data_IF_629241165434
#
_entry.id   IF_629241165434
#
_cell.length_a   1.000
_cell.length_b   1.000
_cell.length_c   1.000
_cell.angle_alpha   90.00
_cell.angle_beta   90.00
_cell.angle_gamma   90.00
#
_symmetry.space_group_name_H-M   'P 1'
#
loop_
_entity.id
_entity.type
_entity.pdbx_description
1 polymer ?
#
# COMPACT_ATOMS: atom_id res chain seq x y z
N UNK A 1 -58.17 -8.96 -1.02
CA UNK A 1 -58.39 -10.27 -1.39
C UNK A 1 -58.99 -9.70 -2.91
N UNK A 2 -58.30 -10.03 -3.89
CA UNK A 2 -59.46 -10.26 -5.44
C UNK A 2 -58.87 -8.42 -5.76
N UNK A 3 -58.05 -8.45 -6.77
CA UNK A 3 -57.54 -9.06 -7.89
C UNK A 3 -56.43 -9.56 -8.46
N UNK A 4 -55.37 -10.69 -7.90
CA UNK A 4 -54.82 -11.42 -9.03
C UNK A 4 -55.25 -11.54 -10.34
N UNK A 5 -54.82 -11.44 -11.50
CA UNK A 5 -54.75 -11.80 -12.57
C UNK A 5 -55.21 -10.84 -13.71
N UNK A 6 -54.50 -10.43 -14.26
CA UNK A 6 -54.38 -10.96 -15.65
C UNK A 6 -52.88 -10.94 -16.71
N UNK A 7 -52.62 -11.46 -16.94
CA UNK A 7 -51.51 -12.53 -17.49
C UNK A 7 -52.00 -12.06 -18.88
N UNK A 8 -50.95 -11.30 -19.53
CA UNK A 8 -50.86 -11.36 -21.17
C UNK A 8 -49.58 -10.42 -21.38
N UNK A 9 -48.45 -11.32 -21.89
CA UNK A 9 -47.84 -12.77 -23.00
C UNK A 9 -47.95 -12.13 -23.98
N UNK A 10 -47.35 -11.96 -24.96
CA UNK A 10 -46.52 -11.79 -26.58
C UNK A 10 -46.13 -9.75 -26.34
N UNK A 11 -45.08 -9.69 -27.52
CA UNK A 11 -44.29 -10.48 -28.09
C UNK A 11 -43.42 -9.35 -29.05
N UNK A 12 -42.60 -9.77 -29.05
CA UNK A 12 -41.78 -9.15 -30.57
C UNK A 12 -41.05 -7.77 -30.25
N UNK A 13 -39.35 -7.32 -29.87
CA UNK A 13 -38.90 -6.48 -30.61
C UNK A 13 -37.54 -6.13 -30.87
N UNK A 14 -36.98 -7.45 -31.57
CA UNK A 14 -35.33 -7.48 -32.19
C UNK A 14 -35.11 -5.90 -32.18
N UNK A 15 -34.15 -4.96 -31.61
CA UNK A 15 -33.68 -3.92 -32.85
C UNK A 15 -32.04 -3.97 -32.46
N UNK A 16 -30.61 -5.20 -33.22
CA UNK A 16 -29.80 -4.56 -33.18
C UNK A 16 -29.55 -3.57 -33.57
N UNK A 17 -29.02 -2.70 -32.66
CA UNK A 17 -28.25 -1.14 -33.46
C UNK A 17 -26.62 -1.81 -32.90
N UNK A 18 -26.28 -2.35 -34.18
CA UNK A 18 -24.75 -2.71 -33.98
C UNK A 18 -23.85 -0.73 -34.23
N UNK A 19 -23.81 -0.74 -33.40
CA UNK A 19 -22.73 0.81 -33.74
C UNK A 19 -20.97 0.04 -33.75
N UNK A 20 -20.70 -0.25 -35.23
CA UNK A 20 -19.23 -0.48 -35.35
C UNK A 20 -18.54 0.15 -35.32
N UNK A 21 -17.87 0.19 -34.22
CA UNK A 21 -16.39 1.30 -33.66
C UNK A 21 -15.36 0.56 -34.57
N UNK A 22 -14.68 1.62 -34.72
CA UNK A 22 -13.43 0.56 -35.89
C UNK A 22 -12.19 0.21 -34.77
N UNK A 23 -12.11 -1.24 -35.32
CA UNK A 23 -11.21 -1.95 -34.13
C UNK A 23 -9.99 -0.94 -34.02
N UNK A 24 -9.30 -0.29 -33.38
CA UNK A 24 -7.84 -0.13 -32.45
C UNK A 24 -7.64 -1.58 -31.52
N UNK A 25 -6.40 -1.88 -32.76
CA UNK A 25 -5.67 -2.85 -32.19
C UNK A 25 -5.44 -3.14 -30.48
N UNK A 26 -6.36 -4.04 -29.92
CA UNK A 26 -6.02 -4.11 -28.49
C UNK A 26 -4.87 -5.09 -28.11
N UNK A 27 -4.03 -4.34 -27.35
CA UNK A 27 -2.76 -5.35 -27.34
C UNK A 27 -3.08 -5.94 -26.33
N UNK A 28 -3.16 -6.84 -26.43
CA UNK A 28 -3.18 -8.31 -25.72
C UNK A 28 -2.29 -7.77 -24.39
N UNK A 29 -3.35 -8.20 -22.92
CA UNK A 29 -3.07 -7.84 -21.74
C UNK A 29 -2.03 -9.53 -21.42
N UNK A 30 -0.62 -8.84 -21.60
CA UNK A 30 0.17 -9.77 -21.08
C UNK A 30 0.24 -10.09 -19.86
N UNK A 31 0.35 -11.30 -19.31
CA UNK A 31 -0.14 -11.52 -18.26
C UNK A 31 1.50 -11.35 -17.21
N UNK A 32 1.31 -9.94 -16.00
CA UNK A 32 2.34 -9.59 -15.38
C UNK A 32 2.67 -11.14 -14.66
N UNK A 33 3.30 -11.82 -15.22
CA UNK A 33 4.35 -12.93 -14.54
C UNK A 33 5.28 -11.78 -14.49
N UNK A 34 5.23 -10.96 -13.41
CA UNK A 34 6.14 -10.49 -12.24
C UNK A 34 5.92 -10.16 -10.95
N UNK A 35 4.70 -11.09 -10.49
CA UNK A 35 4.42 -11.42 -9.22
C UNK A 35 5.36 -12.83 -9.08
N UNK A 36 6.98 -12.20 -9.07
CA UNK A 36 7.56 -12.91 -8.77
C UNK A 36 7.98 -12.44 -7.49
N UNK A 37 7.36 -13.47 -6.40
CA UNK A 37 7.24 -13.86 -5.16
C UNK A 37 8.55 -14.04 -4.51
N UNK A 38 8.64 -11.90 -3.73
CA UNK A 38 10.21 -12.39 -2.82
C UNK A 38 9.85 -13.08 -1.93
N UNK A 39 10.43 -14.11 -1.29
CA UNK A 39 10.30 -14.77 -0.40
C UNK A 39 10.87 -13.43 0.53
N UNK A 40 9.76 -13.45 1.65
CA UNK A 40 9.96 -12.42 2.58
C UNK A 40 10.53 -13.06 3.96
N UNK A 41 11.70 -13.24 3.12
CA UNK A 41 13.00 -13.40 4.26
C UNK A 41 12.79 -12.31 5.51
N UNK A 42 12.72 -12.16 6.79
CA UNK A 42 12.09 -11.23 7.79
C UNK A 42 13.42 -10.25 7.48
N UNK A 43 13.05 -8.82 6.88
CA UNK A 43 14.38 -7.92 6.85
C UNK A 43 14.98 -7.99 8.41
N UNK A 44 16.02 -7.91 8.47
CA UNK A 44 16.96 -7.65 10.06
C UNK A 44 16.31 -6.37 10.16
N UNK A 45 15.85 -6.27 11.45
CA UNK A 45 14.75 -5.15 11.96
C UNK A 45 16.20 -3.81 12.37
N UNK A 46 17.64 -4.44 12.00
CA UNK A 46 18.40 -3.15 12.63
C UNK A 46 19.22 -2.59 10.98
N UNK A 47 18.64 -3.37 10.08
CA UNK A 47 19.21 -3.03 8.89
C UNK A 47 17.62 -2.07 8.38
N UNK A 48 16.68 -2.63 8.70
CA UNK A 48 15.13 -2.09 8.23
C UNK A 48 15.16 -0.51 9.30
N UNK A 49 15.37 -0.77 10.24
CA UNK A 49 15.61 0.94 10.98
C UNK A 49 16.86 2.25 10.75
N UNK A 50 17.43 1.94 9.91
CA UNK A 50 18.61 2.53 9.11
C UNK A 50 18.13 2.63 7.70
N UNK A 51 17.08 2.31 7.66
CA UNK A 51 16.24 2.98 6.41
C UNK A 51 15.63 3.83 6.41
N UNK A 52 15.77 5.65 6.35
CA UNK A 52 14.77 6.39 6.66
C UNK A 52 14.28 6.79 5.32
N UNK A 53 13.02 6.07 5.44
CA UNK A 53 11.75 6.06 4.28
C UNK A 53 11.42 7.17 4.05
N UNK A 54 10.68 8.01 5.41
CA UNK A 54 9.62 9.26 5.39
C UNK A 54 10.98 10.87 6.03
N UNK A 55 10.44 11.42 5.43
CA UNK A 55 11.45 12.58 6.12
C UNK A 55 10.90 13.82 6.27
N UNK A 56 10.97 15.09 6.66
CA UNK A 56 10.21 16.05 7.21
C UNK A 56 10.02 17.03 5.86
N UNK A 57 10.36 17.05 5.20
CA UNK A 57 11.14 17.58 3.46
C UNK A 57 9.63 17.24 2.32
N UNK A 58 9.49 16.63 2.74
CA UNK A 58 8.56 15.64 1.89
C UNK A 58 9.34 14.99 0.72
N UNK A 59 10.28 14.96 0.84
CA UNK A 59 10.88 14.87 -0.59
C UNK A 59 11.37 13.04 -0.72
N UNK A 60 10.60 12.65 -2.02
CA UNK A 60 10.76 11.39 -2.42
C UNK A 60 12.56 10.42 -2.12
N UNK A 61 12.45 9.58 -1.78
CA UNK A 61 13.39 8.85 -2.32
C UNK A 61 13.92 8.44 -3.09
N UNK A 62 15.66 8.84 -3.72
CA UNK A 62 15.83 8.44 -4.71
C UNK A 62 16.64 7.22 -5.28
N UNK A 63 16.49 6.42 -3.83
CA UNK A 63 17.15 4.91 -4.03
C UNK A 63 16.26 3.78 -4.72
N UNK A 64 16.34 3.20 -5.28
CA UNK A 64 15.30 2.00 -5.77
C UNK A 64 14.51 0.96 -4.43
N UNK A 65 15.38 1.08 -3.76
CA UNK A 65 15.00 0.42 -1.93
C UNK A 65 14.07 1.51 -1.60
N UNK A 66 13.53 2.68 -2.00
CA UNK A 66 12.91 3.51 -1.38
C UNK A 66 13.60 3.93 0.16
N UNK A 67 14.67 3.82 0.37
CA UNK A 67 15.39 4.56 1.34
C UNK A 67 16.15 5.96 1.07
N UNK A 68 16.46 6.95 1.71
CA UNK A 68 17.10 8.02 1.52
C UNK A 68 18.69 7.71 1.72
N UNK A 69 19.37 7.75 0.65
CA UNK A 69 20.69 7.12 0.50
C UNK A 69 21.14 7.76 1.24
N UNK A 70 22.24 7.31 2.34
CA UNK A 70 23.66 7.80 3.18
C UNK A 70 22.76 8.56 4.04
N UNK A 71 21.44 7.99 4.36
CA UNK A 71 20.68 9.33 5.17
C UNK A 71 21.34 8.68 6.90
N UNK A 72 21.86 9.88 7.86
CA UNK A 72 22.24 9.31 8.94
C UNK A 72 21.48 9.09 9.68
N UNK A 73 21.25 8.16 11.08
CA UNK A 73 20.37 7.84 12.02
C UNK A 73 19.62 6.82 11.86
N UNK A 74 18.25 6.61 12.69
CA UNK A 74 17.54 5.22 13.25
C UNK A 74 15.73 5.81 12.55
N UNK A 75 15.29 5.28 12.15
CA UNK A 75 13.82 5.21 12.14
C UNK A 75 13.22 4.54 12.96
N UNK A 76 12.03 5.03 13.51
CA UNK A 76 10.92 4.21 14.87
C UNK A 76 9.37 4.72 14.21
N UNK A 77 8.86 3.64 14.14
CA UNK A 77 7.62 3.57 13.55
C UNK A 77 6.28 3.77 14.69
N UNK A 78 5.23 4.06 14.57
CA UNK A 78 4.05 4.10 15.80
C UNK A 78 4.47 2.73 16.12
N UNK A 79 3.92 1.55 16.07
CA UNK A 79 4.07 0.17 16.09
C UNK A 79 5.50 0.29 17.58
N UNK A 80 6.27 0.77 17.04
CA UNK A 80 7.66 0.52 17.58
C UNK A 80 7.54 1.10 19.09
N UNK A 81 6.85 2.97 18.85
CA UNK A 81 6.17 3.30 20.31
C UNK A 81 5.21 2.46 21.23
N UNK A 82 4.22 2.33 20.40
CA UNK A 82 3.60 0.84 21.36
C UNK A 82 3.93 -0.01 21.84
N UNK A 83 4.51 -0.58 21.53
CA UNK A 83 5.49 -1.67 21.57
C UNK A 83 6.18 -1.57 23.16
N UNK A 84 6.69 -0.41 23.27
CA UNK A 84 7.06 0.40 24.61
C UNK A 84 6.44 0.13 25.58
N UNK A 85 5.20 0.75 25.69
CA UNK A 85 3.88 0.82 26.56
C UNK A 85 3.97 2.27 26.74
N UNK A 86 5.03 3.10 26.23
CA UNK A 86 5.15 4.08 26.86
C UNK A 86 4.00 5.58 26.27
N UNK A 87 3.28 6.22 26.59
CA UNK A 87 2.76 7.65 25.98
C UNK A 87 3.29 8.39 25.89
N UNK A 88 4.27 9.01 26.19
CA UNK A 88 5.26 10.25 25.83
C UNK A 88 6.52 9.17 25.19
N UNK A 89 7.04 9.82 23.78
CA UNK A 89 8.33 9.61 22.71
C UNK A 89 8.98 9.63 23.80
N UNK A 90 9.37 10.98 25.06
CA UNK A 90 10.48 10.82 25.28
C UNK A 90 10.89 10.31 26.43
N UNK A 91 9.97 9.06 26.64
CA UNK A 91 10.11 8.15 27.47
C UNK A 91 10.41 6.72 26.52
N UNK A 92 9.62 6.75 25.33
CA UNK A 92 9.60 5.91 24.58
C UNK A 92 11.22 5.24 24.06
N UNK A 93 11.68 6.19 23.37
CA UNK A 93 12.92 5.96 22.97
C UNK A 93 14.06 5.90 23.47
N UNK A 94 14.64 6.37 24.44
CA UNK A 94 15.72 5.15 25.58
C UNK A 94 15.23 4.35 25.31
N UNK A 95 13.97 3.59 25.02
CA UNK A 95 13.85 1.82 25.22
C UNK A 95 13.69 1.21 24.01
N UNK A 96 13.87 1.81 22.72
CA UNK A 96 13.99 1.78 21.71
C UNK A 96 15.73 1.99 20.96
N UNK A 97 16.28 3.45 21.92
CA UNK A 97 17.39 3.87 21.21
C UNK A 97 18.53 3.83 22.78
N UNK A 98 19.46 2.74 23.02
CA UNK A 98 20.38 3.16 24.44
C UNK A 98 21.18 4.52 24.34
N UNK A 99 21.71 4.69 22.76
CA UNK A 99 22.07 5.97 22.55
C UNK A 99 21.59 6.90 22.77
N UNK A 100 19.91 7.43 22.40
CA UNK A 100 19.11 8.41 23.16
C UNK A 100 18.94 8.49 24.13
N UNK A 101 19.87 9.15 24.82
CA UNK A 101 19.49 9.49 26.50
C UNK A 101 18.57 11.26 26.48
N UNK A 102 17.79 11.04 27.51
CA UNK A 102 17.56 12.71 28.20
C UNK A 102 18.53 13.47 28.51
N UNK A 103 19.03 14.41 28.09
CA UNK A 103 20.42 15.32 28.49
C UNK A 103 20.37 15.31 30.01
N UNK A 104 20.98 15.41 30.88
CA UNK A 104 20.47 15.80 32.53
C UNK A 104 20.82 17.50 32.09
#
# INVERSE_FOLDING_TARGET
MRNALLMTALMLGFSLAHAEAPAEPELAPEPDTLASKTAETKPDLRAERHCIRDTGTRMKARDKDGCVANAPGRSYGHDDIERTGQTDIARALPLLDPSISRGN
#
